data_IF_177806649882
#
_entry.id   IF_177806649882
#
_cell.length_a   1.000
_cell.length_b   1.000
_cell.length_c   1.000
_cell.angle_alpha   90.00
_cell.angle_beta   90.00
_cell.angle_gamma   90.00
#
_symmetry.space_group_name_H-M   'P 1'
#
loop_
_entity.id
_entity.type
_entity.pdbx_description
1 polymer ?
#
# COMPACT_ATOMS: atom_id res chain seq x y z
N UNK A 1 0.11 12.02 -8.59
CA UNK A 1 0.95 10.20 -7.87
C UNK A 1 -0.53 9.29 -8.07
N UNK A 2 -1.71 9.59 -7.77
CA UNK A 2 -2.73 8.93 -7.97
C UNK A 2 -2.89 8.45 -9.37
N UNK A 3 -2.80 9.00 -9.97
CA UNK A 3 -2.91 8.44 -11.95
C UNK A 3 -1.95 7.58 -11.97
N UNK A 4 -0.93 8.00 -11.18
CA UNK A 4 0.56 6.77 -11.62
C UNK A 4 0.32 5.40 -11.02
N UNK A 5 -0.27 5.25 -9.71
CA UNK A 5 -0.66 4.22 -8.97
C UNK A 5 -1.50 3.71 -9.75
N UNK A 6 -3.06 4.12 -9.81
CA UNK A 6 -4.00 4.01 -11.15
C UNK A 6 -3.60 2.73 -12.41
N UNK A 7 -2.41 3.29 -12.86
CA UNK A 7 -1.80 2.72 -13.73
C UNK A 7 -0.41 1.69 -13.71
N UNK A 8 -0.31 1.64 -12.60
CA UNK A 8 0.60 0.53 -12.51
C UNK A 8 0.36 -0.72 -12.26
N UNK A 9 1.50 -1.65 -12.13
CA UNK A 9 0.93 -3.17 -12.15
C UNK A 9 0.48 -3.47 -10.75
N UNK A 10 0.34 -2.62 -9.51
CA UNK A 10 -0.27 -2.96 -8.34
C UNK A 10 -2.01 -2.89 -8.79
N UNK A 11 -2.01 -1.71 -9.47
CA UNK A 11 -3.65 -1.77 -9.34
C UNK A 11 -4.53 -2.41 -10.49
N UNK A 12 -3.44 -2.90 -11.37
CA UNK A 12 -3.96 -4.04 -12.22
C UNK A 12 -4.17 -5.33 -12.37
N UNK A 13 -3.25 -5.93 -10.82
CA UNK A 13 -3.65 -7.53 -10.50
C UNK A 13 -4.24 -7.61 -9.06
N UNK A 14 -4.36 -6.12 -8.06
CA UNK A 14 -4.61 -6.34 -7.17
C UNK A 14 -5.69 -5.25 -6.81
N UNK A 15 -6.97 -5.41 -5.98
CA UNK A 15 -8.01 -4.34 -5.79
C UNK A 15 -7.38 -3.37 -4.94
N UNK A 16 -7.02 -2.11 -5.23
CA UNK A 16 -6.62 -1.18 -4.74
C UNK A 16 -7.05 -0.06 -4.40
N UNK A 17 -7.41 0.34 -3.26
CA UNK A 17 -8.58 1.72 -3.24
C UNK A 17 -7.64 2.80 -2.76
N UNK A 18 -8.13 3.45 -3.08
CA UNK A 18 -7.32 5.25 -3.11
C UNK A 18 -8.50 6.40 -2.80
N UNK A 19 -7.29 6.80 -1.21
CA UNK A 19 -8.78 7.49 -0.68
C UNK A 19 -7.97 9.32 -0.70
N UNK A 20 -8.30 10.43 -1.18
CA UNK A 20 -7.68 11.22 -0.82
C UNK A 20 -8.10 11.98 -0.30
N UNK A 21 -6.93 12.67 0.74
CA UNK A 21 -6.99 13.06 2.16
C UNK A 21 -6.79 14.50 1.60
N UNK A 22 -5.48 15.24 1.23
CA UNK A 22 -5.75 16.30 0.60
C UNK A 22 -5.10 16.45 -0.72
N UNK A 23 -4.94 17.80 -1.06
CA UNK A 23 -4.68 17.95 -2.37
C UNK A 23 -2.66 17.16 -2.81
N UNK A 24 -2.15 17.69 -1.30
CA UNK A 24 -0.60 16.55 -1.23
C UNK A 24 -0.46 15.10 -0.61
N UNK A 25 -1.85 14.80 0.00
CA UNK A 25 -1.65 13.12 0.45
C UNK A 25 -3.06 12.53 0.30
N UNK A 26 -2.29 11.03 -0.47
CA UNK A 26 -3.75 9.76 -0.24
C UNK A 26 -3.57 9.00 0.29
N UNK A 27 -4.28 8.09 0.65
CA UNK A 27 -4.30 6.49 1.20
C UNK A 27 -4.59 5.62 0.41
N UNK A 28 -3.77 4.75 0.43
CA UNK A 28 -4.03 3.21 -0.74
C UNK A 28 -4.06 2.08 0.37
N UNK A 29 -5.19 1.30 -0.16
CA UNK A 29 -5.32 0.04 0.84
C UNK A 29 -5.15 -0.98 -0.03
N UNK A 30 -4.59 -2.01 0.13
CA UNK A 30 -4.70 -3.13 -0.54
C UNK A 30 -5.47 -4.18 0.00
N UNK A 31 -6.69 -4.49 -0.47
CA UNK A 31 -7.93 -5.13 -0.43
C UNK A 31 -7.79 -6.53 -1.00
N UNK A 32 -8.55 -7.62 -0.20
CA UNK A 32 -7.82 -9.17 -0.56
C UNK A 32 -7.10 -9.54 -1.13
N UNK A 33 -5.63 -9.13 -0.86
CA UNK A 33 -4.46 -8.97 -1.07
C UNK A 33 -4.01 -10.57 -1.81
N UNK A 34 -4.00 -10.98 -3.08
CA UNK A 34 -3.86 -12.25 -3.92
C UNK A 34 -2.61 -13.00 -3.66
N UNK A 35 -1.53 -12.11 -2.86
CA UNK A 35 -0.66 -13.09 -2.43
C UNK A 35 -0.60 -13.72 -0.66
N UNK A 36 -1.66 -12.84 0.20
CA UNK A 36 -1.84 -13.11 1.08
C UNK A 36 -3.10 -14.39 1.59
N UNK A 37 -3.95 -14.05 0.45
CA UNK A 37 -4.65 -15.13 -0.31
C UNK A 37 -4.27 -16.31 -0.01
N UNK A 38 -2.93 -16.50 -1.13
CA UNK A 38 -1.85 -17.75 -1.57
C UNK A 38 -1.43 -18.34 -0.46
N UNK A 39 -0.78 -17.09 0.60
CA UNK A 39 -0.25 -17.79 1.40
C UNK A 39 -0.61 -18.54 2.77
N UNK A 40 -2.44 -17.86 2.91
CA UNK A 40 -2.94 -18.40 3.87
C UNK A 40 -3.35 -20.42 3.40
N UNK A 41 -3.56 -20.23 1.49
CA UNK A 41 -3.64 -21.51 0.97
C UNK A 41 -2.46 -22.62 0.94
N UNK A 42 -0.99 -21.78 1.11
CA UNK A 42 -0.19 -22.60 1.22
C UNK A 42 -0.02 -23.35 3.11
N UNK A 43 -0.98 -22.60 4.01
CA UNK A 43 -0.26 -23.04 5.28
C UNK A 43 0.50 -21.95 6.00
N UNK A 44 0.95 -21.18 5.39
CA UNK A 44 1.61 -19.89 5.59
C UNK A 44 0.85 -19.00 6.76
N UNK A 45 1.15 -17.99 7.73
CA UNK A 45 0.59 -17.51 8.39
C UNK A 45 0.68 -16.09 7.75
N UNK A 46 1.39 -15.66 6.95
CA UNK A 46 1.07 -14.64 6.49
C UNK A 46 2.13 -14.61 5.64
N UNK A 47 2.25 -13.84 4.32
CA UNK A 47 3.42 -13.25 3.06
C UNK A 47 3.90 -12.05 3.78
N UNK A 48 5.48 -12.21 4.04
CA UNK A 48 6.24 -11.38 4.69
C UNK A 48 6.79 -10.27 3.28
N UNK A 49 5.78 -9.35 2.93
CA UNK A 49 6.04 -8.26 1.80
C UNK A 49 6.42 -6.67 2.38
N UNK A 50 5.88 -6.70 3.47
CA UNK A 50 6.35 -5.49 3.82
C UNK A 50 7.59 -4.21 3.81
N UNK A 51 8.75 -5.52 4.42
CA UNK A 51 10.07 -4.55 3.94
C UNK A 51 10.00 -3.84 2.26
N UNK A 52 9.93 -5.01 1.78
CA UNK A 52 10.33 -4.56 0.07
C UNK A 52 9.58 -4.26 -0.25
N UNK A 53 8.25 -4.30 0.48
CA UNK A 53 6.73 -3.12 -0.36
C UNK A 53 6.89 -1.71 -0.02
N UNK A 54 7.09 -1.48 1.14
CA UNK A 54 8.33 -0.40 1.48
C UNK A 54 9.34 0.40 0.30
N UNK A 55 10.22 -0.41 0.61
CA UNK A 55 10.88 -0.03 -0.44
C UNK A 55 10.70 0.17 -2.08
N UNK A 56 9.89 -0.87 -2.56
CA UNK A 56 9.65 -0.53 -3.82
C UNK A 56 8.59 0.69 -4.43
N UNK A 57 7.34 0.99 -3.24
CA UNK A 57 6.72 1.78 -3.30
C UNK A 57 7.37 3.18 -3.28
N UNK A 58 8.30 3.41 -2.19
CA UNK A 58 8.97 4.55 -1.94
C UNK A 58 9.61 4.86 -2.95
N UNK A 59 10.64 4.08 -3.91
CA UNK A 59 11.01 4.16 -4.90
C UNK A 59 10.43 4.17 -6.06
N UNK A 60 8.97 3.75 -6.56
CA UNK A 60 8.38 4.05 -7.31
C UNK A 60 7.50 5.83 -6.94
N UNK A 61 6.98 6.12 -6.19
CA UNK A 61 6.53 7.27 -5.89
C UNK A 61 7.49 8.53 -6.36
N UNK A 62 9.18 8.07 -5.40
CA UNK A 62 9.93 9.19 -5.65
C UNK A 62 10.72 9.14 -7.23
N UNK A 63 10.50 8.78 -7.99
CA UNK A 63 10.79 8.24 -9.36
C UNK A 63 10.26 9.57 -9.80
N UNK A 64 8.84 9.91 -9.75
CA UNK A 64 8.09 10.44 -9.99
C UNK A 64 7.35 11.84 -9.30
N UNK A 65 7.70 12.33 -8.08
CA UNK A 65 8.41 13.61 -7.23
C UNK A 65 9.19 13.28 -6.30
N UNK A 66 10.71 13.64 -6.44
CA UNK A 66 11.49 13.61 -4.96
C UNK A 66 11.29 13.99 -3.86
N UNK A 67 9.95 14.90 -3.79
CA UNK A 67 9.27 15.05 -2.39
C UNK A 67 8.31 13.58 -1.91
N UNK A 68 7.62 12.82 -2.87
CA UNK A 68 7.19 12.07 -1.84
C UNK A 68 7.47 11.13 -1.14
N UNK A 69 7.14 10.93 0.08
CA UNK A 69 7.08 9.86 0.89
C UNK A 69 6.36 9.00 1.08
N UNK A 70 6.67 7.98 1.39
CA UNK A 70 5.45 6.68 1.84
C UNK A 70 5.61 6.79 3.10
N UNK A 71 4.80 6.28 3.95
CA UNK A 71 4.45 5.82 5.08
C UNK A 71 3.60 4.58 5.03
N UNK A 72 4.43 3.43 5.52
CA UNK A 72 3.48 2.11 5.86
C UNK A 72 2.73 2.70 7.39
N UNK A 73 1.43 2.80 7.19
CA UNK A 73 0.39 2.28 8.55
C UNK A 73 0.40 0.96 8.64
N UNK A 74 -0.19 0.00 8.04
CA UNK A 74 0.40 -1.51 8.40
C UNK A 74 0.26 -2.28 7.45
N UNK A 75 1.40 -3.08 7.34
CA UNK A 75 1.74 -4.52 6.65
C UNK A 75 1.54 -5.51 7.38
N UNK A 76 1.28 -6.98 6.96
CA UNK A 76 1.59 -8.37 7.59
C UNK A 76 3.28 -8.67 8.06
N UNK A 77 3.57 -8.85 9.31
CA UNK A 77 2.04 -9.61 10.08
C UNK A 77 1.61 -8.41 11.39
N UNK A 78 1.49 -6.80 10.81
CA UNK A 78 1.01 -6.02 12.04
C UNK A 78 -0.37 -6.06 11.72
N UNK A 79 -1.48 -5.90 12.48
CA UNK A 79 -2.56 -5.50 12.53
C UNK A 79 -2.93 -4.04 12.18
N UNK A 80 -3.88 -4.16 11.85
CA UNK A 80 -4.35 -2.42 11.19
C UNK A 80 -4.79 -1.78 12.73
N UNK A 81 -4.42 -0.60 12.60
CA UNK A 81 -5.31 0.30 13.77
C UNK A 81 -6.90 0.58 13.95
N UNK A 82 -7.44 0.49 14.90
CA UNK A 82 -8.75 0.29 15.43
C UNK A 82 -9.74 0.74 13.87
N UNK A 83 -10.70 0.24 13.55
CA UNK A 83 -11.45 0.35 12.74
C UNK A 83 -11.15 0.28 11.32
N UNK A 84 -9.63 -0.61 11.41
CA UNK A 84 -9.10 -1.27 9.60
C UNK A 84 -10.51 -2.21 9.55
N UNK A 85 -10.88 -2.35 8.10
CA UNK A 85 -11.94 -3.73 7.65
C UNK A 85 -10.89 -4.56 7.69
N UNK A 86 -11.76 -5.84 8.14
CA UNK A 86 -11.03 -7.31 7.51
C UNK A 86 -10.01 -7.49 6.48
N UNK A 87 -10.67 -7.35 5.26
CA UNK A 87 -10.20 -7.41 3.72
C UNK A 87 -9.44 -6.60 3.76
N UNK A 88 -9.08 -5.39 4.18
CA UNK A 88 -7.93 -4.53 3.96
C UNK A 88 -6.67 -5.47 4.44
N UNK A 89 -5.80 -5.74 3.44
CA UNK A 89 -4.08 -6.84 3.87
C UNK A 89 -3.24 -5.53 4.02
N UNK A 90 -3.19 -4.46 3.62
CA UNK A 90 -1.88 -3.64 3.96
C UNK A 90 -2.72 -1.97 3.88
N UNK A 91 -2.29 -0.99 4.34
CA UNK A 91 -2.61 0.99 4.13
C UNK A 91 -1.22 1.23 4.19
N UNK A 92 -1.25 2.24 3.48
CA UNK A 92 -0.13 3.20 3.00
C UNK A 92 -0.52 4.56 3.09
N UNK A 93 0.18 5.66 3.54
CA UNK A 93 -0.10 6.99 3.35
C UNK A 93 0.87 6.55 2.61
N UNK A 94 0.46 7.99 1.76
CA UNK A 94 1.29 8.18 0.41
C UNK A 94 1.28 10.06 0.65
N UNK A 95 2.24 11.05 0.91
CA UNK A 95 2.30 12.41 0.77
C UNK A 95 3.43 12.92 -0.04
N UNK A 96 3.04 14.64 -0.34
CA UNK A 96 4.27 15.31 -0.62
C UNK A 96 4.84 16.14 -0.10
N UNK A 97 6.30 16.12 0.66
CA UNK A 97 6.35 17.34 1.34
C UNK A 97 6.63 18.72 1.01
N UNK A 98 6.35 19.60 2.12
CA UNK A 98 7.00 20.95 1.20
C UNK A 98 8.85 20.95 1.45
N UNK A 99 9.47 21.94 0.28
CA UNK A 99 10.65 21.51 0.49
C UNK A 99 11.15 22.63 1.75
#
# INVERSE_FOLDING_TARGET
LIQLLRHSHWAVFENIEVEKLTEKSFKMRTTECSSQRAAKRWGMEYYDCGPTATIMRSAFFKEANPNAKVQQVFAPPEIGPEGTPENVSCEWLISIEEK
#
